data_IF_762024482109
#
_entry.id   IF_762024482109
#
_cell.length_a   1.000
_cell.length_b   1.000
_cell.length_c   1.000
_cell.angle_alpha   90.00
_cell.angle_beta   90.00
_cell.angle_gamma   90.00
#
_symmetry.space_group_name_H-M   'P 1'
#
loop_
_entity.id
_entity.type
_entity.pdbx_description
1 polymer ?
#
# COMPACT_ATOMS: atom_id res chain seq x y z
N UNK A 1 2.39 17.36 -11.87
CA UNK A 1 1.12 18.09 -12.12
C UNK A 1 0.49 15.98 -12.50
N UNK A 2 -0.33 15.45 -11.52
CA UNK A 2 -0.49 13.80 -11.73
C UNK A 2 -2.16 14.04 -12.86
N UNK A 3 -1.71 13.38 -13.95
CA UNK A 3 -3.03 13.03 -14.61
C UNK A 3 -4.48 11.94 -14.10
N UNK A 4 -5.27 12.49 -13.40
CA UNK A 4 -6.44 11.57 -12.58
C UNK A 4 -7.30 10.51 -13.52
N UNK A 5 -7.44 11.73 -14.35
CA UNK A 5 -8.30 11.08 -15.42
C UNK A 5 -7.95 11.74 -17.07
N UNK A 6 -8.30 11.30 -18.26
CA UNK A 6 -8.46 12.16 -19.24
C UNK A 6 -8.97 13.96 -19.08
N UNK A 7 -9.51 13.67 -18.60
CA UNK A 7 -10.15 15.49 -18.25
C UNK A 7 -10.17 16.05 -16.69
N UNK A 8 -9.47 15.42 -16.09
CA UNK A 8 -9.45 16.10 -14.85
C UNK A 8 -7.42 15.88 -14.03
N UNK A 9 -6.79 16.72 -13.80
CA UNK A 9 -5.49 16.52 -13.24
C UNK A 9 -5.36 17.31 -11.50
N UNK A 10 -4.52 16.44 -11.21
CA UNK A 10 -4.50 17.78 -9.75
C UNK A 10 -2.63 17.62 -9.13
N UNK A 11 -2.52 18.52 -9.38
CA UNK A 11 -0.79 19.68 -9.63
C UNK A 11 -0.94 20.43 -7.92
N UNK A 12 -0.09 19.68 -7.78
CA UNK A 12 0.74 20.51 -6.37
C UNK A 12 2.08 21.31 -6.59
N UNK A 13 2.14 22.95 -6.22
CA UNK A 13 2.98 23.67 -6.15
C UNK A 13 4.43 22.86 -5.67
N UNK A 14 5.73 22.76 -6.47
CA UNK A 14 6.60 21.90 -5.70
C UNK A 14 7.41 23.26 -5.26
N UNK A 15 8.65 23.21 -3.96
CA UNK A 15 9.54 24.26 -3.83
C UNK A 15 10.83 23.63 -4.75
N UNK A 16 11.24 22.75 -4.30
CA UNK A 16 11.94 21.59 -4.50
C UNK A 16 12.05 20.12 -5.19
N UNK A 17 12.96 20.35 -6.26
CA UNK A 17 13.04 18.40 -6.56
C UNK A 17 14.35 17.96 -5.72
N UNK A 18 14.02 16.97 -4.96
CA UNK A 18 15.07 16.76 -3.69
C UNK A 18 16.05 15.32 -4.25
N UNK A 19 14.75 14.47 -5.24
CA UNK A 19 15.37 13.23 -5.56
C UNK A 19 14.74 12.79 -6.88
N UNK A 20 15.37 12.00 -7.69
CA UNK A 20 14.85 11.66 -9.31
C UNK A 20 16.24 10.48 -9.30
N UNK A 21 15.63 9.05 -9.64
CA UNK A 21 15.64 8.16 -9.83
C UNK A 21 15.28 7.10 -10.70
N UNK A 22 15.80 6.56 -12.18
CA UNK A 22 14.55 5.45 -12.91
C UNK A 22 15.22 4.31 -11.77
N UNK A 23 14.71 3.43 -11.50
CA UNK A 23 15.18 2.23 -10.84
C UNK A 23 14.99 0.95 -11.62
N UNK A 24 14.68 -0.46 -11.64
CA UNK A 24 14.67 -1.32 -12.44
C UNK A 24 13.38 -1.25 -12.80
N UNK A 25 12.98 -0.62 -11.67
CA UNK A 25 10.73 -0.99 -12.20
C UNK A 25 10.30 0.25 -12.31
N UNK A 26 10.51 1.12 -12.28
CA UNK A 26 10.01 2.68 -11.98
C UNK A 26 10.79 3.68 -11.64
N UNK A 27 10.27 5.08 -11.86
CA UNK A 27 10.72 6.07 -11.94
C UNK A 27 10.21 6.88 -10.06
N UNK A 28 11.40 6.86 -9.55
CA UNK A 28 11.32 7.40 -8.24
C UNK A 28 11.70 8.95 -7.95
N UNK A 29 10.85 9.74 -7.60
CA UNK A 29 11.07 11.44 -7.37
C UNK A 29 10.28 11.71 -5.82
N UNK A 30 11.41 12.34 -5.22
CA UNK A 30 11.10 13.28 -3.75
C UNK A 30 11.13 14.48 -4.05
N UNK A 31 9.70 15.28 -3.93
CA UNK A 31 9.49 16.74 -4.09
C UNK A 31 9.21 16.81 -2.30
N UNK A 32 10.02 18.70 -2.59
CA UNK A 32 9.51 19.15 -1.61
C UNK A 32 8.37 20.22 -1.92
N UNK A 33 7.12 20.54 -1.66
CA UNK A 33 6.15 21.07 -1.50
C UNK A 33 5.98 22.35 -0.57
N UNK A 34 5.34 23.11 -1.09
CA UNK A 34 4.58 24.06 -0.38
C UNK A 34 4.06 23.59 0.55
N UNK A 35 2.92 22.68 0.64
CA UNK A 35 2.07 23.21 1.86
C UNK A 35 1.76 21.37 2.53
N UNK A 36 2.44 20.50 1.79
CA UNK A 36 2.25 19.25 2.51
C UNK A 36 3.70 18.73 2.41
N UNK A 37 4.47 19.01 2.83
CA UNK A 37 5.99 18.27 3.33
C UNK A 37 6.50 17.60 1.69
N UNK A 38 7.13 16.93 2.13
CA UNK A 38 7.67 15.65 1.05
C UNK A 38 6.69 15.19 0.52
N UNK A 39 6.82 14.71 -0.61
CA UNK A 39 6.11 13.87 -1.42
C UNK A 39 7.14 12.70 -2.19
N UNK A 40 6.35 11.62 -1.78
CA UNK A 40 6.78 10.30 -2.70
C UNK A 40 6.01 9.82 -4.12
N UNK A 41 6.45 9.86 -5.35
CA UNK A 41 5.90 10.02 -6.18
C UNK A 41 6.70 8.97 -7.43
N UNK A 42 5.68 8.01 -7.80
CA UNK A 42 6.18 7.05 -8.30
C UNK A 42 5.71 7.04 -9.78
N UNK A 43 6.39 6.30 -10.77
CA UNK A 43 6.56 6.76 -12.21
C UNK A 43 5.13 7.91 -12.88
N UNK A 44 5.23 8.89 -11.77
CA UNK A 44 4.79 10.26 -12.66
C UNK A 44 3.38 10.55 -11.38
N UNK A 45 2.53 9.20 -10.72
CA UNK A 45 1.92 9.42 -9.44
C UNK A 45 2.09 9.63 -8.59
N UNK A 46 1.44 10.36 -7.66
CA UNK A 46 1.62 10.80 -5.70
C UNK A 46 1.03 9.36 -5.20
N UNK A 47 2.05 8.96 -4.40
CA UNK A 47 1.60 7.84 -3.59
C UNK A 47 1.48 8.17 -2.19
N UNK A 48 2.48 9.20 -1.87
CA UNK A 48 2.29 10.02 -0.31
C UNK A 48 2.47 11.21 -0.14
N UNK A 49 1.87 12.30 0.85
CA UNK A 49 2.78 13.38 1.21
C UNK A 49 2.95 13.38 2.68
N UNK A 50 3.86 14.20 3.41
CA UNK A 50 3.80 14.12 5.16
C UNK A 50 3.12 14.33 5.79
N UNK A 51 2.21 15.32 5.12
CA UNK A 51 0.61 16.16 5.78
C UNK A 51 -0.21 15.05 5.65
N UNK A 52 -0.58 14.41 4.77
CA UNK A 52 -2.00 13.17 5.10
C UNK A 52 -1.53 11.83 5.22
N UNK A 53 -0.43 11.07 4.84
CA UNK A 53 -0.09 9.89 4.01
C UNK A 53 -0.51 9.04 5.66
N UNK A 54 -0.71 9.30 7.00
CA UNK A 54 -1.38 8.93 7.93
C UNK A 54 -2.70 8.51 7.86
N UNK A 55 -3.40 8.95 7.47
CA UNK A 55 -4.87 8.87 6.66
C UNK A 55 -5.00 7.28 6.51
N UNK A 56 -4.28 6.92 5.09
CA UNK A 56 -4.26 5.67 4.32
C UNK A 56 -3.44 4.78 5.28
N UNK A 57 -2.49 4.96 5.86
CA UNK A 57 -1.23 4.11 6.49
C UNK A 57 -2.59 3.65 8.22
N UNK A 58 -2.76 4.55 8.67
CA UNK A 58 -3.90 4.48 9.50
C UNK A 58 -5.32 3.72 9.21
N UNK A 59 -6.12 3.58 8.28
CA UNK A 59 -7.13 3.07 7.85
C UNK A 59 -6.99 1.74 7.14
N UNK A 60 -5.82 2.02 6.53
CA UNK A 60 -5.58 0.24 6.13
C UNK A 60 -4.72 -0.62 7.25
N UNK A 61 -4.22 -0.41 8.38
CA UNK A 61 -3.83 -1.29 9.36
C UNK A 61 -4.71 -1.22 10.85
N UNK A 62 -5.17 0.33 10.79
CA UNK A 62 -6.22 0.08 12.42
C UNK A 62 -8.07 -0.61 12.13
N UNK A 63 -8.21 -0.68 11.18
CA UNK A 63 -9.36 -1.54 11.08
C UNK A 63 -9.54 -3.12 11.39
N UNK A 64 -8.68 -3.44 10.16
CA UNK A 64 -8.59 -5.04 10.37
C UNK A 64 -8.05 -4.91 11.87
N UNK A 65 -6.87 -4.77 12.65
CA UNK A 65 -6.55 -4.69 13.97
C UNK A 65 -7.29 -4.57 14.86
N UNK A 66 -8.44 -3.70 14.85
CA UNK A 66 -9.05 -3.69 15.72
C UNK A 66 -10.33 -4.78 15.22
N UNK A 67 -10.72 -4.88 14.16
CA UNK A 67 -11.64 -6.06 14.14
C UNK A 67 -11.15 -7.65 14.75
N UNK A 68 -9.96 -7.77 14.42
CA UNK A 68 -8.88 -8.68 15.11
C UNK A 68 -7.84 -8.55 15.49
N UNK A 69 -7.96 -8.16 17.25
CA UNK A 69 -6.89 -7.89 17.74
C UNK A 69 -5.95 -8.53 18.22
N UNK A 70 -5.99 -10.07 17.50
CA UNK A 70 -5.15 -11.37 18.10
C UNK A 70 -4.77 -11.63 17.25
N UNK A 71 -4.85 -10.83 16.11
CA UNK A 71 -3.89 -11.00 15.09
C UNK A 71 -2.30 -10.69 15.48
N UNK A 72 -1.50 -11.86 15.06
CA UNK A 72 0.39 -12.18 15.49
C UNK A 72 1.28 -12.25 14.58
N UNK A 73 0.29 -12.43 13.26
CA UNK A 73 2.10 -12.04 11.80
C UNK A 73 1.06 -11.66 10.70
N UNK A 74 1.80 -10.64 10.43
CA UNK A 74 1.11 -10.01 8.78
C UNK A 74 1.99 -9.87 8.04
N UNK A 75 1.24 -10.41 6.40
CA UNK A 75 2.36 -10.02 5.22
C UNK A 75 1.14 -8.56 4.81
N UNK A 76 2.72 -7.65 4.40
CA UNK A 76 2.50 -6.56 3.59
C UNK A 76 2.97 -6.80 2.35
N UNK A 77 2.54 -6.56 1.27
CA UNK A 77 2.73 -6.50 -0.31
C UNK A 77 3.24 -5.17 -0.96
N UNK A 78 4.15 -3.97 -0.85
CA UNK A 78 4.11 -3.43 -0.94
C UNK A 78 4.55 -2.75 0.32
N UNK A 79 4.26 -1.34 0.58
CA UNK A 79 4.43 -0.61 1.60
C UNK A 79 6.19 0.07 1.88
N UNK A 80 6.92 0.21 0.43
CA UNK A 80 8.65 0.50 0.79
C UNK A 80 8.34 1.67 1.53
N UNK A 81 7.62 2.64 1.46
CA UNK A 81 7.38 3.72 2.27
C UNK A 81 7.89 3.62 4.03
N UNK A 82 7.11 2.43 3.81
CA UNK A 82 7.68 2.32 5.70
C UNK A 82 5.90 2.31 6.47
N UNK A 83 5.42 3.41 6.13
CA UNK A 83 3.96 3.59 6.98
C UNK A 83 2.86 2.81 7.58
N UNK A 84 2.67 1.79 6.56
CA UNK A 84 1.48 0.36 6.97
C UNK A 84 2.85 -0.15 7.96
N UNK A 85 3.97 -0.14 7.90
CA UNK A 85 4.96 -1.02 8.79
C UNK A 85 5.10 0.09 10.59
N UNK A 86 5.55 0.99 10.40
CA UNK A 86 4.59 2.09 11.67
C UNK A 86 3.90 1.65 11.70
N UNK A 87 2.52 1.62 11.46
CA UNK A 87 1.15 1.67 12.41
C UNK A 87 1.00 0.18 12.64
N UNK A 88 1.62 -0.87 12.00
CA UNK A 88 1.25 -2.25 12.55
C UNK A 88 2.40 -2.72 13.83
N UNK A 89 3.30 -1.99 13.51
CA UNK A 89 4.62 -1.62 15.21
C UNK A 89 3.83 -1.43 16.17
N UNK A 90 2.86 -0.47 16.33
CA UNK A 90 2.09 -0.30 17.33
C UNK A 90 1.57 -1.04 18.21
N UNK A 91 1.36 -2.36 17.69
CA UNK A 91 0.28 -3.32 17.72
C UNK A 91 1.05 -4.48 19.19
N UNK A 92 0.93 -4.62 19.86
CA UNK A 92 2.15 -5.78 21.14
C UNK A 92 1.47 -7.15 20.54
N UNK A 93 0.48 -7.08 20.30
CA UNK A 93 0.09 -8.56 19.37
C UNK A 93 0.75 -8.91 18.20
N UNK A 94 0.98 -8.08 17.58
CA UNK A 94 2.08 -8.48 16.50
C UNK A 94 3.58 -9.13 16.75
N UNK A 95 3.56 -10.21 16.31
CA UNK A 95 4.78 -10.70 16.85
C UNK A 95 5.87 -11.14 15.26
N UNK A 96 5.08 -10.92 14.58
CA UNK A 96 5.96 -11.48 12.81
C UNK A 96 5.16 -10.69 11.80
N UNK A 97 6.18 -9.64 10.88
CA UNK A 97 5.57 -9.16 9.66
C UNK A 97 6.78 -9.31 8.81
N UNK A 98 6.36 -10.02 7.94
CA UNK A 98 6.61 -10.05 6.47
C UNK A 98 6.29 -9.19 5.31
N UNK A 99 7.49 -7.98 4.83
CA UNK A 99 7.05 -6.95 4.20
C UNK A 99 7.41 -7.21 3.03
N UNK A 100 6.73 -7.30 1.57
CA UNK A 100 7.18 -7.89 0.01
C UNK A 100 7.40 -6.68 -0.60
N UNK A 101 8.70 -6.16 -0.86
CA UNK A 101 8.98 -4.89 -2.01
C UNK A 101 9.59 -5.46 -2.82
N UNK A 102 9.06 -5.18 -4.31
CA UNK A 102 9.87 -5.21 -5.61
C UNK A 102 10.67 -4.64 -5.54
N UNK A 103 10.82 -3.58 -4.97
CA UNK A 103 11.61 -2.17 -5.57
C UNK A 103 11.99 -1.99 -4.22
N UNK A 104 13.52 -2.17 -4.02
CA UNK A 104 14.76 -1.66 -3.19
C UNK A 104 14.67 -0.61 -2.70
N UNK A 105 14.76 0.08 -3.87
CA UNK A 105 15.16 1.53 -4.14
C UNK A 105 14.19 2.58 -3.39
N UNK A 106 13.27 2.56 -3.32
CA UNK A 106 12.19 2.78 -3.18
C UNK A 106 12.35 2.65 -1.40
N UNK A 107 12.73 1.80 -0.66
CA UNK A 107 13.02 1.48 0.58
C UNK A 107 13.68 2.28 0.98
N UNK A 108 14.87 2.30 0.40
CA UNK A 108 16.16 2.83 0.63
C UNK A 108 16.15 4.63 0.51
N UNK A 109 15.42 5.09 -0.17
CA UNK A 109 15.11 6.30 -0.69
C UNK A 109 13.98 7.02 0.44
N UNK A 110 13.02 6.30 0.88
CA UNK A 110 12.17 6.68 1.45
C UNK A 110 12.56 6.81 3.32
N UNK A 111 13.46 5.46 3.87
CA UNK A 111 14.48 5.38 4.67
C UNK A 111 15.69 7.14 4.83
N UNK A 112 15.63 7.32 3.48
CA UNK A 112 16.60 8.66 3.77
C UNK A 112 15.48 10.02 3.51
N UNK A 113 15.19 10.28 2.87
CA UNK A 113 13.89 11.13 2.33
C UNK A 113 12.20 11.35 3.05
N UNK A 114 12.24 10.18 3.80
CA UNK A 114 10.84 10.16 4.34
C UNK A 114 11.27 9.43 5.75
N UNK A 115 11.84 9.80 6.49
CA UNK A 115 12.34 8.92 7.92
C UNK A 115 10.76 9.07 9.10
N UNK A 116 9.79 9.99 8.77
CA UNK A 116 8.84 9.96 9.92
C UNK A 116 7.77 8.38 9.17
N UNK A 117 8.11 8.06 8.03
CA UNK A 117 7.06 6.94 7.10
C UNK A 117 8.12 5.58 7.94
N UNK A 118 9.23 5.82 7.36
CA UNK A 118 9.93 4.29 7.09
C UNK A 118 10.81 4.25 8.55
N UNK A 119 10.77 4.89 9.96
CA UNK A 119 11.11 4.73 11.09
C UNK A 119 11.01 3.48 11.78
N UNK A 120 10.18 2.44 11.04
CA UNK A 120 10.02 1.00 12.13
C UNK A 120 10.36 0.14 10.99
N UNK A 121 11.08 0.48 9.56
CA UNK A 121 11.53 -0.79 8.80
C UNK A 121 12.44 -1.56 9.60
N UNK A 122 13.85 -1.37 10.29
CA UNK A 122 14.27 -1.91 10.96
C UNK A 122 13.91 -2.32 12.70
N UNK A 123 12.19 -2.78 12.99
CA UNK A 123 12.04 -3.34 13.89
C UNK A 123 12.30 -4.85 13.99
N UNK A 124 12.58 -5.60 15.05
CA UNK A 124 12.83 -6.94 14.99
C UNK A 124 12.14 -7.77 14.47
N UNK A 125 10.73 -7.06 14.68
CA UNK A 125 9.78 -8.07 14.48
C UNK A 125 9.28 -8.05 12.50
N UNK A 126 10.12 -7.08 11.68
CA UNK A 126 10.01 -6.91 10.69
C UNK A 126 11.12 -7.59 9.73
N UNK A 127 10.58 -8.50 8.49
CA UNK A 127 11.29 -9.01 7.33
C UNK A 127 10.90 -8.70 6.36
N UNK A 128 12.18 -8.25 5.61
CA UNK A 128 11.66 -7.34 4.16
C UNK A 128 12.58 -8.27 3.38
N UNK A 129 11.97 -8.82 2.36
CA UNK A 129 11.97 -9.44 1.21
C UNK A 129 11.85 -8.39 -0.08
N UNK A 130 12.99 -8.77 -0.85
CA UNK A 130 12.74 -7.88 -2.46
C UNK A 130 12.50 -8.97 -3.55
N UNK A 131 11.38 -9.10 -3.42
CA UNK A 131 10.68 -10.16 -4.60
C UNK A 131 9.45 -9.66 -4.92
N UNK A 132 9.10 -10.24 -5.77
CA UNK A 132 7.72 -10.49 -6.31
C UNK A 132 6.42 -11.03 -5.36
N UNK A 133 5.54 -9.95 -4.68
CA UNK A 133 4.68 -10.39 -4.28
C UNK A 133 3.66 -11.51 -4.31
N UNK A 134 3.68 -11.68 -5.83
CA UNK A 134 2.50 -12.59 -6.74
C UNK A 134 3.16 -13.84 -6.26
N UNK A 135 4.25 -14.01 -6.33
CA UNK A 135 5.63 -15.16 -6.11
C UNK A 135 5.72 -16.09 -4.86
N UNK A 136 5.79 -14.63 -3.57
CA UNK A 136 5.61 -14.86 -2.49
C UNK A 136 4.53 -15.55 -1.86
N UNK A 137 3.01 -15.17 -2.13
CA UNK A 137 2.31 -15.59 -1.59
C UNK A 137 1.94 -16.88 -2.11
N UNK A 138 2.73 -17.34 -3.76
CA UNK A 138 2.28 -18.52 -3.99
C UNK A 138 3.26 -19.87 -3.40
N UNK A 139 3.73 -19.41 -2.18
CA UNK A 139 4.99 -20.23 -1.13
C UNK A 139 4.75 -19.69 -0.03
N UNK A 140 3.44 -18.88 0.34
CA UNK A 140 3.70 -18.85 1.99
C UNK A 140 2.27 -18.66 2.13
N UNK A 141 1.97 -18.66 3.74
CA UNK A 141 0.39 -18.25 4.34
C UNK A 141 -0.07 -16.56 4.69
N UNK A 142 -0.42 -15.60 4.20
CA UNK A 142 -0.68 -14.31 4.46
C UNK A 142 -0.27 -13.16 3.58
N UNK A 143 -1.34 -12.23 3.38
CA UNK A 143 -1.43 -11.26 2.74
C UNK A 143 -1.93 -9.70 2.74
N UNK A 144 -1.63 -8.85 2.98
CA UNK A 144 -1.74 -7.36 2.44
C UNK A 144 -1.30 -6.93 1.15
N UNK A 145 -2.00 -6.00 0.50
CA UNK A 145 -1.77 -5.67 -1.46
C UNK A 145 -1.58 -4.16 -1.45
N UNK A 146 -1.31 -3.94 -2.42
CA UNK A 146 -0.62 -2.46 -3.29
C UNK A 146 -1.55 -1.60 -4.37
N UNK A 147 -1.92 -0.30 -4.81
CA UNK A 147 -2.44 -0.49 -5.88
C UNK A 147 -2.66 -1.27 -7.25
N UNK A 148 -3.63 -0.92 -8.00
CA UNK A 148 -3.76 -1.75 -9.39
C UNK A 148 -3.31 -1.71 -10.92
N UNK A 149 -1.86 -0.65 -10.48
CA UNK A 149 -1.20 -0.17 -11.54
C UNK A 149 0.31 -0.54 -11.68
N UNK A 150 0.96 -0.88 -12.88
CA UNK A 150 2.11 -1.23 -13.13
C UNK A 150 2.56 -2.71 -12.53
N UNK A 151 3.60 -2.46 -11.86
CA UNK A 151 3.83 -3.51 -10.67
C UNK A 151 2.96 -4.89 -10.17
N UNK A 152 2.06 -3.89 -9.81
CA UNK A 152 0.82 -4.47 -8.84
C UNK A 152 -0.54 -5.13 -9.74
N UNK A 153 -0.20 -4.93 -10.82
CA UNK A 153 -1.43 -5.24 -11.80
C UNK A 153 -1.79 -6.96 -11.37
N UNK A 154 -0.48 -7.83 -11.26
CA UNK A 154 -1.27 -9.07 -10.75
C UNK A 154 -1.97 -9.48 -9.85
N UNK A 155 -1.66 -8.55 -8.73
CA UNK A 155 -2.38 -8.24 -7.49
C UNK A 155 -3.99 -8.14 -7.11
N UNK A 156 -5.04 -8.34 -8.47
CA UNK A 156 -6.13 -7.87 -8.11
C UNK A 156 -6.95 -8.92 -9.16
N UNK A 157 -5.94 -9.99 -9.86
CA UNK A 157 -6.80 -11.37 -10.05
C UNK A 157 -7.28 -12.51 -8.96
N UNK A 158 -8.28 -13.12 -9.45
CA UNK A 158 -9.00 -13.84 -8.79
C UNK A 158 -7.92 -15.00 -8.58
N UNK A 159 -7.12 -15.61 -9.04
CA UNK A 159 -6.20 -16.35 -9.03
C UNK A 159 -5.37 -15.76 -7.63
N UNK A 160 -5.03 -14.51 -7.64
CA UNK A 160 -4.30 -13.79 -6.32
C UNK A 160 -5.28 -13.96 -5.12
N UNK A 161 -6.30 -13.42 -5.38
CA UNK A 161 -7.34 -13.97 -4.53
C UNK A 161 -7.44 -15.15 -3.56
N UNK A 162 -7.81 -15.96 -4.37
CA UNK A 162 -7.81 -17.32 -4.18
C UNK A 162 -6.27 -18.36 -3.69
N UNK A 163 -5.63 -17.78 -3.63
CA UNK A 163 -3.77 -18.18 -2.95
C UNK A 163 -3.67 -16.90 -1.89
N UNK A 164 -4.41 -15.58 -1.86
CA UNK A 164 -4.43 -14.84 -0.40
C UNK A 164 -5.34 -15.99 0.51
N UNK A 165 -6.65 -16.04 0.18
CA UNK A 165 -7.97 -16.83 0.81
C UNK A 165 -6.71 -18.38 1.59
N UNK A 166 -6.47 -18.65 0.74
CA UNK A 166 -5.85 -20.53 1.12
C UNK A 166 -4.48 -20.07 2.30
N UNK A 167 -3.81 -18.83 2.15
CA UNK A 167 -2.78 -18.98 2.61
C UNK A 167 -3.21 -18.00 4.26
N UNK A 168 -4.74 -17.14 4.46
CA UNK A 168 -4.80 -16.94 5.49
C UNK A 168 -5.06 -18.37 6.62
N UNK A 169 -5.07 -17.87 8.17
CA UNK A 169 -5.31 -18.70 9.23
C UNK A 169 -6.82 -18.68 8.38
N UNK A 170 -7.81 -19.16 9.81
CA UNK A 170 -8.85 -19.56 10.18
C UNK A 170 -9.59 -17.96 10.58
N UNK A 171 -9.32 -17.14 11.35
CA UNK A 171 -9.51 -15.90 11.48
C UNK A 171 -9.12 -14.84 10.52
N UNK A 172 -7.89 -14.74 9.78
CA UNK A 172 -7.17 -13.75 8.97
C UNK A 172 -8.19 -13.34 8.07
N UNK A 173 -7.48 -11.97 8.30
CA UNK A 173 -8.26 -10.85 7.71
C UNK A 173 -7.05 -10.65 6.25
N UNK A 174 -8.12 -9.98 5.09
CA UNK A 174 -7.11 -9.75 3.99
C UNK A 174 -7.80 -8.49 3.42
N UNK A 175 -6.70 -7.37 3.68
CA UNK A 175 -7.55 -5.88 3.59
C UNK A 175 -6.76 -5.67 2.08
N UNK A 176 -7.74 -5.01 1.18
CA UNK A 176 -6.93 -4.30 -0.05
C UNK A 176 -7.33 -3.13 -0.22
N UNK A 177 -6.42 -2.35 -0.90
CA UNK A 177 -7.10 -0.64 -0.90
C UNK A 177 -7.56 -0.93 -2.63
N UNK A 178 -8.35 -0.17 -3.38
CA UNK A 178 -9.48 0.19 -4.80
C UNK A 178 -9.35 1.40 -4.62
N UNK A 179 -9.63 1.85 -5.83
CA UNK A 179 -9.65 3.44 -6.60
C UNK A 179 -10.95 3.71 -6.03
N UNK A 180 -11.02 4.99 -5.75
CA UNK A 180 -12.05 5.90 -5.44
C UNK A 180 -13.37 5.29 -6.46
N UNK A 181 -14.91 5.14 -5.43
CA UNK A 181 -15.93 5.18 -5.62
C UNK A 181 -16.53 6.19 -6.77
N UNK A 182 -16.24 7.57 -6.36
CA UNK A 182 -16.36 8.89 -6.30
C UNK A 182 -16.71 9.14 -8.18
N UNK A 183 -15.45 8.39 -9.24
CA UNK A 183 -15.46 8.45 -10.60
C UNK A 183 -15.76 7.23 -11.08
N UNK A 184 -16.82 7.05 -12.16
CA UNK A 184 -18.07 5.74 -13.05
C UNK A 184 -16.86 5.20 -13.16
N UNK A 185 -15.81 5.12 -13.92
CA UNK A 185 -14.46 4.09 -14.24
C UNK A 185 -13.99 3.70 -13.13
N UNK A 186 -13.80 4.24 -12.11
CA UNK A 186 -12.93 3.37 -10.86
C UNK A 186 -14.04 2.67 -10.26
N UNK A 187 -15.10 3.30 -9.87
CA UNK A 187 -16.60 2.41 -9.54
C UNK A 187 -16.44 0.72 -10.12
N UNK A 188 -16.60 1.33 -11.28
CA UNK A 188 -16.57 -0.13 -11.97
C UNK A 188 -15.25 -0.98 -11.93
N UNK A 189 -14.07 -0.83 -11.87
CA UNK A 189 -12.97 -1.47 -11.44
C UNK A 189 -12.98 -2.13 -10.06
N UNK A 190 -13.37 -1.33 -8.84
CA UNK A 190 -13.59 -1.20 -7.73
C UNK A 190 -14.61 -2.68 -7.63
N UNK A 191 -16.17 -2.56 -8.10
CA UNK A 191 -16.84 -2.99 -8.31
C UNK A 191 -16.35 -4.97 -8.92
N UNK A 192 -15.65 -4.63 -9.95
CA UNK A 192 -15.02 -5.77 -10.54
C UNK A 192 -14.11 -6.64 -9.59
N UNK A 193 -13.11 -6.27 -8.79
CA UNK A 193 -12.59 -6.27 -7.86
C UNK A 193 -13.17 -7.17 -6.98
N UNK A 194 -14.08 -6.05 -5.89
CA UNK A 194 -14.79 -6.74 -4.59
C UNK A 194 -15.59 -8.17 -5.32
N UNK A 195 -16.09 -8.33 -6.48
CA UNK A 195 -17.40 -9.47 -6.97
C UNK A 195 -16.10 -10.65 -7.26
N UNK A 196 -14.93 -10.57 -7.24
CA UNK A 196 -13.83 -11.52 -7.26
C UNK A 196 -13.53 -11.87 -5.92
N UNK A 197 -12.89 -10.84 -4.98
CA UNK A 197 -12.89 -11.03 -3.64
C UNK A 197 -13.82 -12.20 -3.01
N UNK A 198 -15.52 -11.27 -2.87
CA UNK A 198 -16.55 -12.43 -2.54
C UNK A 198 -16.50 -13.79 -2.89
N UNK A 199 -15.99 -14.35 -4.08
CA UNK A 199 -16.31 -15.15 -4.64
C UNK A 199 -15.49 -16.25 -3.72
N UNK A 200 -14.55 -16.03 -2.90
CA UNK A 200 -13.47 -16.71 -1.91
C UNK A 200 -13.82 -16.54 -0.30
N UNK A 201 -14.47 -15.24 0.12
CA UNK A 201 -14.11 -14.58 1.29
C UNK A 201 -15.75 -14.38 1.77
N UNK A 202 -16.02 -15.27 2.55
CA UNK A 202 -17.53 -15.59 3.40
C UNK A 202 -17.78 -14.12 3.98
N UNK A 203 -17.25 -13.36 4.14
CA UNK A 203 -17.23 -12.01 4.38
C UNK A 203 -16.50 -10.74 3.80
N UNK A 204 -16.92 -9.66 3.19
CA UNK A 204 -16.54 -8.57 2.50
C UNK A 204 -16.91 -7.72 2.70
N UNK A 205 -16.64 -6.75 2.98
CA UNK A 205 -17.23 -5.47 3.26
C UNK A 205 -16.08 -4.61 2.58
N UNK A 206 -16.31 -3.07 2.63
CA UNK A 206 -15.89 -1.68 1.73
C UNK A 206 -15.95 -1.07 2.92
N UNK A 207 -14.87 -0.02 3.54
CA UNK A 207 -15.12 1.21 4.23
C UNK A 207 -14.16 2.20 2.97
N UNK A 208 -13.95 3.14 3.61
CA UNK A 208 -13.49 4.67 2.81
C UNK A 208 -12.70 5.39 3.56
N UNK A 209 -11.88 5.85 2.98
CA UNK A 209 -10.79 6.74 3.51
C UNK A 209 -10.70 7.93 2.63
N UNK A 210 -10.94 9.16 3.15
CA UNK A 210 -10.99 10.34 1.92
C UNK A 210 -9.58 11.24 2.64
N UNK A 211 -8.48 11.19 1.54
CA UNK A 211 -7.08 11.53 2.04
C UNK A 211 -7.55 12.59 0.64
N UNK A 212 -7.18 14.19 1.33
CA UNK A 212 -7.22 15.16 0.35
C UNK A 212 -5.83 15.32 -0.96
N UNK A 213 -5.43 14.50 -1.09
CA UNK A 213 -3.97 14.18 -2.03
C UNK A 213 -4.72 12.95 -3.15
N UNK A 214 -5.04 12.34 -2.68
CA UNK A 214 -5.73 11.24 -3.29
C UNK A 214 -7.26 11.11 -3.51
N UNK A 215 -7.78 12.25 -4.36
CA UNK A 215 -9.17 12.02 -5.08
C UNK A 215 -9.70 11.00 -5.56
#
# INVERSE_FOLDING_TARGET
TENHTDNIRFSIKVKQHLYSEKSRYQQIDILDSVELGRILVLDGFVMLTEKDEYIYHEMITHVPMATNPDIKRVLVIGAGDGGTIRELTRFKSVEHIDMVEIDQRVVEVCKEYLPQTACRLDDPRVHIYYEDGLKFVRGKDIVDSTDPFGPGEGLFTKEFYGNCYKALNENGILVNQHESTFYDEYAEIMKRAHSRIKSFFPISLVYQAHIPTYP
#
